data_IF_669397250646
#
_entry.id   IF_669397250646
#
_cell.length_a   1.000
_cell.length_b   1.000
_cell.length_c   1.000
_cell.angle_alpha   90.00
_cell.angle_beta   90.00
_cell.angle_gamma   90.00
#
_symmetry.space_group_name_H-M   'P 1'
#
loop_
_entity.id
_entity.type
_entity.pdbx_description
1 polymer ?
#
# COMPACT_ATOMS: atom_id res chain seq x y z
N UNK A 1 -4.96 10.31 0.01
CA UNK A 1 -3.86 10.03 -0.47
C UNK A 1 -3.77 9.00 -1.40
N UNK A 2 -4.56 7.30 -0.81
CA UNK A 2 -4.23 6.49 -1.82
C UNK A 2 -4.75 6.57 -2.96
N UNK A 3 -5.71 7.28 -3.51
CA UNK A 3 -6.69 7.25 -4.64
C UNK A 3 -5.68 7.97 -5.56
N UNK A 4 -4.85 9.03 -5.39
CA UNK A 4 -4.14 10.00 -6.14
C UNK A 4 -3.03 9.00 -6.28
N UNK A 5 -2.17 8.44 -5.20
CA UNK A 5 -1.23 7.76 -5.38
C UNK A 5 -1.46 6.17 -6.96
N UNK A 6 -2.91 5.56 -6.28
CA UNK A 6 -3.24 4.68 -7.25
C UNK A 6 -3.70 5.15 -8.94
N UNK A 7 -3.79 6.60 -9.18
CA UNK A 7 -3.51 6.73 -10.65
C UNK A 7 -2.28 6.86 -11.15
N UNK A 8 -1.05 7.13 -10.24
CA UNK A 8 -0.02 7.03 -10.91
C UNK A 8 0.50 5.85 -12.04
N UNK A 9 -0.08 4.74 -12.06
CA UNK A 9 0.56 3.62 -12.83
C UNK A 9 -0.29 3.72 -13.84
N UNK A 10 -1.97 3.79 -13.74
CA UNK A 10 -2.35 4.27 -15.10
C UNK A 10 -2.19 5.73 -15.66
N UNK A 11 -1.62 6.83 -14.75
CA UNK A 11 -1.16 8.06 -15.89
C UNK A 11 0.02 7.33 -16.41
N UNK A 12 1.14 6.65 -16.08
CA UNK A 12 2.21 5.95 -16.58
C UNK A 12 2.30 5.08 -17.58
N UNK A 13 1.23 4.27 -17.70
CA UNK A 13 0.83 3.51 -18.98
C UNK A 13 0.21 4.49 -19.90
N UNK A 14 -1.35 4.99 -19.71
CA UNK A 14 -1.67 5.80 -21.08
C UNK A 14 0.06 6.52 -21.81
N UNK A 15 0.44 7.57 -20.47
CA UNK A 15 1.96 8.43 -21.08
C UNK A 15 2.32 7.36 -22.33
N UNK A 16 2.39 6.14 -22.16
CA UNK A 16 3.63 5.75 -22.80
C UNK A 16 2.81 5.00 -24.25
N UNK A 17 2.09 4.30 -23.99
CA UNK A 17 0.76 3.39 -24.21
C UNK A 17 0.48 3.97 -25.44
N UNK A 18 -0.41 4.65 -25.24
CA UNK A 18 -1.32 6.01 -25.86
C UNK A 18 -2.62 5.03 -25.96
N UNK A 19 -2.95 4.37 -25.28
CA UNK A 19 -4.49 3.53 -24.82
C UNK A 19 -5.59 3.23 -23.86
N UNK A 20 -6.18 3.00 -23.42
CA UNK A 20 -6.97 3.09 -22.08
C UNK A 20 -7.40 1.13 -22.26
N UNK A 21 -7.19 0.17 -23.05
CA UNK A 21 -7.09 -0.82 -23.15
C UNK A 21 -5.36 -1.10 -22.33
N UNK A 22 -5.26 -2.45 -21.34
CA UNK A 22 -4.38 -2.89 -20.84
C UNK A 22 -4.17 -2.29 -19.54
N UNK A 23 -4.93 -1.18 -19.16
CA UNK A 23 -4.20 -0.54 -17.76
C UNK A 23 -4.43 -1.25 -16.70
N UNK A 24 -3.43 -1.17 -16.22
CA UNK A 24 -2.94 -2.30 -14.64
C UNK A 24 -3.67 -1.74 -13.67
N UNK A 25 -4.95 -2.16 -13.85
CA UNK A 25 -6.04 -2.04 -12.71
C UNK A 25 -5.26 -2.50 -11.52
N UNK A 26 -5.14 -3.59 -11.25
CA UNK A 26 -4.71 -4.03 -10.27
C UNK A 26 -3.39 -3.53 -9.61
N UNK A 27 -2.71 -3.63 -10.14
CA UNK A 27 -1.64 -2.39 -9.83
C UNK A 27 -1.97 -1.31 -9.35
N UNK A 28 -3.01 -0.61 -9.77
CA UNK A 28 -3.48 0.91 -8.92
C UNK A 28 -4.06 0.73 -8.02
N UNK A 29 -5.04 -0.53 -8.10
CA UNK A 29 -6.13 -0.41 -6.99
C UNK A 29 -5.26 -1.06 -5.30
N UNK A 30 -4.09 -1.83 -5.73
CA UNK A 30 -3.30 -2.57 -4.98
C UNK A 30 -2.86 -1.37 -4.12
N UNK A 31 -1.92 -0.28 -4.63
CA UNK A 31 -1.20 0.61 -4.44
C UNK A 31 -2.24 1.66 -3.94
N UNK A 32 -3.13 2.07 -4.38
CA UNK A 32 -4.08 2.75 -3.83
C UNK A 32 -4.42 2.62 -2.07
N UNK A 33 -4.95 0.74 -1.87
CA UNK A 33 -5.34 0.14 -0.66
C UNK A 33 -3.86 -0.01 0.24
N UNK A 34 -2.76 -0.02 -0.52
CA UNK A 34 -1.55 0.10 0.80
C UNK A 34 -1.13 1.29 1.10
N UNK A 35 -1.37 2.17 0.34
CA UNK A 35 -1.34 3.54 0.63
C UNK A 35 -2.44 4.31 1.63
N UNK A 36 -3.68 3.73 1.28
CA UNK A 36 -4.94 3.94 2.43
C UNK A 36 -4.16 3.31 4.04
N UNK A 37 -3.79 1.77 3.82
CA UNK A 37 -3.88 1.27 4.64
C UNK A 37 -2.64 2.08 5.59
N UNK A 38 -1.49 2.36 5.22
CA UNK A 38 -0.22 3.20 6.07
C UNK A 38 -0.53 4.66 6.38
N UNK A 39 -1.32 5.24 5.47
CA UNK A 39 -1.88 6.66 6.24
C UNK A 39 -2.59 6.64 7.21
N UNK A 40 -3.59 5.64 7.20
CA UNK A 40 -4.10 5.37 8.42
C UNK A 40 -3.44 4.88 9.68
N UNK A 41 -2.23 4.10 9.65
CA UNK A 41 -1.49 4.14 10.51
C UNK A 41 -0.35 4.90 11.09
N UNK A 42 -0.07 5.51 10.03
CA UNK A 42 0.92 7.07 10.60
C UNK A 42 -0.02 7.95 11.06
N UNK A 43 -1.38 8.18 10.64
CA UNK A 43 -2.61 9.42 11.34
C UNK A 43 -2.60 8.86 12.74
N UNK A 44 -2.30 7.71 13.27
CA UNK A 44 -2.68 7.50 14.78
C UNK A 44 -1.27 8.59 15.42
N UNK A 45 -0.10 8.94 15.29
CA UNK A 45 0.84 10.08 15.80
C UNK A 45 0.00 11.40 16.01
N UNK A 46 -1.09 11.94 15.36
CA UNK A 46 -1.64 12.92 15.80
C UNK A 46 -2.96 12.78 16.36
N UNK A 47 -3.49 11.42 16.70
CA UNK A 47 -4.97 10.65 17.50
C UNK A 47 -5.19 12.08 18.10
N UNK A 48 -4.36 12.54 19.38
CA UNK A 48 -4.47 13.49 20.38
C UNK A 48 -5.18 14.51 20.29
N UNK A 49 -3.92 15.25 18.96
CA UNK A 49 -3.77 16.38 18.51
C UNK A 49 -4.97 16.28 17.93
N UNK A 50 -5.56 14.99 16.98
CA UNK A 50 -6.62 15.68 16.27
C UNK A 50 -7.97 15.74 16.53
N UNK A 51 -8.10 14.90 17.66
CA UNK A 51 -9.27 14.83 18.49
C UNK A 51 -9.49 16.39 19.47
N UNK A 52 -8.53 16.85 19.80
CA UNK A 52 -8.52 18.46 20.88
C UNK A 52 -8.64 19.35 19.25
N UNK A 53 -8.63 19.09 18.83
CA UNK A 53 -8.52 20.30 17.58
C UNK A 53 -9.88 20.20 16.49
N UNK A 54 -10.45 19.02 16.43
CA UNK A 54 -11.73 18.35 15.82
C UNK A 54 -11.07 18.60 14.56
N UNK A 55 -9.87 17.80 14.12
CA UNK A 55 -9.57 17.67 12.73
C UNK A 55 -9.86 15.88 12.45
N UNK A 56 -11.18 15.56 11.58
CA UNK A 56 -11.35 14.22 11.32
C UNK A 56 -10.68 12.80 10.00
N UNK A 57 -9.65 12.43 10.87
CA UNK A 57 -8.69 11.54 10.38
C UNK A 57 -9.86 10.22 10.93
N UNK A 58 -9.70 8.88 10.18
CA UNK A 58 -10.34 7.93 10.99
C UNK A 58 -9.93 7.13 11.92
N UNK A 59 -8.24 7.50 12.61
CA UNK A 59 -8.80 7.16 14.50
C UNK A 59 -9.34 8.09 15.13
N UNK A 60 -9.58 9.39 15.29
CA UNK A 60 -10.22 10.73 15.76
C UNK A 60 -11.70 10.14 15.62
N UNK A 61 -11.97 9.41 14.64
CA UNK A 61 -13.48 9.54 14.36
C UNK A 61 -13.92 8.35 14.70
N UNK A 62 -13.28 7.23 14.82
CA UNK A 62 -13.62 5.88 15.04
C UNK A 62 -12.45 4.85 16.05
N UNK A 63 -11.68 5.75 16.37
CA UNK A 63 -10.65 5.02 17.35
C UNK A 63 -9.79 4.05 16.71
N UNK A 64 -8.53 4.36 18.10
CA UNK A 64 -7.44 3.12 17.71
C UNK A 64 -7.14 2.05 16.93
N UNK A 65 -8.26 0.90 17.74
CA UNK A 65 -8.50 -0.42 17.90
C UNK A 65 -9.50 -0.64 15.83
N UNK A 66 -10.34 0.66 15.95
CA UNK A 66 -10.74 0.04 14.52
C UNK A 66 -9.89 0.47 13.54
N UNK A 67 -9.16 1.34 13.58
CA UNK A 67 -8.76 1.80 12.50
C UNK A 67 -7.50 1.15 11.88
N UNK A 68 -6.56 0.57 13.17
CA UNK A 68 -5.74 -0.65 12.84
C UNK A 68 -6.48 -1.69 12.29
N UNK A 69 -7.18 -2.40 12.30
CA UNK A 69 -7.87 -3.52 11.96
C UNK A 69 -8.95 -3.14 10.24
N UNK A 70 -9.11 -1.82 10.34
CA UNK A 70 -9.77 -1.35 8.64
C UNK A 70 -7.72 -1.12 7.88
N UNK A 71 -6.81 -0.43 8.32
CA UNK A 71 -5.65 -0.97 7.74
C UNK A 71 -5.51 -1.93 7.33
N UNK A 72 -5.23 -2.84 8.52
CA UNK A 72 -5.29 -4.24 8.04
C UNK A 72 -6.10 -4.72 6.88
N UNK A 73 -6.79 -4.80 6.89
CA UNK A 73 -8.33 -4.93 5.47
C UNK A 73 -7.82 -4.64 4.50
N UNK A 74 -7.07 -3.54 4.45
CA UNK A 74 -6.60 -2.37 3.16
C UNK A 74 -5.38 -3.65 2.95
N UNK A 75 -4.69 -3.58 3.74
CA UNK A 75 -3.25 -4.11 3.39
C UNK A 75 -3.38 -5.57 2.68
N UNK A 76 -4.47 -6.08 3.67
CA UNK A 76 -4.51 -8.05 2.97
C UNK A 76 -5.21 -7.52 1.41
N UNK A 77 -6.21 -6.64 1.57
CA UNK A 77 -6.16 -6.61 0.10
C UNK A 77 -5.45 -6.43 -1.17
N UNK A 78 -4.93 -5.54 -0.50
CA UNK A 78 -3.69 -4.68 -1.33
C UNK A 78 -3.07 -5.94 -2.07
N UNK A 79 -2.55 -7.11 -0.73
CA UNK A 79 -1.55 -8.28 -1.11
C UNK A 79 -2.28 -8.81 -1.87
N UNK A 80 -3.31 -9.58 -1.66
CA UNK A 80 -4.36 -10.79 -2.62
C UNK A 80 -3.92 -10.11 -4.24
N UNK A 81 -4.68 -8.60 -4.56
CA UNK A 81 -4.98 -8.31 -5.39
C UNK A 81 -3.65 -8.53 -6.44
N UNK A 82 -2.85 -7.87 -5.25
CA UNK A 82 -1.05 -7.68 -6.36
C UNK A 82 -0.64 -9.29 -6.79
N UNK A 83 -1.13 -10.24 -5.95
CA UNK A 83 -0.28 -11.36 -5.87
C UNK A 83 -1.37 -12.04 -7.01
N UNK A 84 -2.45 -11.95 -7.77
CA UNK A 84 -3.76 -12.30 -8.82
C UNK A 84 -2.71 -11.34 -10.24
N UNK A 85 -2.02 -10.24 -10.02
CA UNK A 85 -1.39 -9.46 -10.73
C UNK A 85 -0.07 -10.08 -11.13
N UNK A 86 0.38 -11.04 -10.40
CA UNK A 86 2.57 -11.28 -10.71
C UNK A 86 2.29 -12.14 -12.09
N UNK A 87 2.99 -12.02 -12.74
CA UNK A 87 3.84 -11.77 -13.73
C UNK A 87 4.45 -13.24 -14.16
N UNK A 88 5.21 -13.65 -13.34
CA UNK A 88 6.30 -14.41 -13.11
C UNK A 88 6.58 -14.69 -11.74
N UNK A 89 8.19 -15.33 -11.89
CA UNK A 89 8.97 -15.49 -10.71
C UNK A 89 9.54 -14.67 -9.85
N UNK A 90 10.00 -13.73 -10.60
CA UNK A 90 10.54 -12.41 -10.09
C UNK A 90 9.80 -12.01 -9.01
N UNK A 91 8.32 -10.94 -10.27
CA UNK A 91 7.11 -10.32 -9.44
C UNK A 91 6.52 -11.15 -8.51
N UNK A 92 6.78 -12.65 -8.41
CA UNK A 92 5.72 -13.42 -7.49
C UNK A 92 6.61 -13.10 -6.11
N UNK A 93 7.69 -13.43 -6.16
CA UNK A 93 8.90 -13.37 -4.89
C UNK A 93 8.76 -11.73 -4.56
N UNK A 94 8.87 -10.55 -4.87
CA UNK A 94 8.34 -9.56 -4.38
C UNK A 94 7.25 -9.33 -3.88
N UNK A 95 6.05 -10.23 -4.28
CA UNK A 95 5.23 -9.65 -3.84
C UNK A 95 5.05 -10.19 -2.66
N UNK A 96 5.21 -11.53 -2.09
CA UNK A 96 5.80 -12.80 -1.20
C UNK A 96 6.70 -11.35 -0.14
N UNK A 97 7.67 -10.59 -0.49
CA UNK A 97 8.21 -9.89 0.45
C UNK A 97 7.56 -8.65 0.46
N UNK A 98 7.09 -8.12 0.08
CA UNK A 98 5.82 -6.90 0.01
C UNK A 98 4.99 -7.53 0.98
N UNK A 99 4.40 -8.70 1.00
CA UNK A 99 3.33 -8.95 2.36
C UNK A 99 3.74 -9.42 3.40
N UNK A 100 5.22 -9.64 3.36
CA UNK A 100 5.88 -9.56 4.59
C UNK A 100 5.98 -8.47 5.24
N UNK A 101 6.54 -7.17 4.56
CA UNK A 101 6.37 -6.01 4.77
C UNK A 101 5.58 -5.39 5.56
N UNK A 102 4.15 -5.41 4.76
CA UNK A 102 3.36 -5.33 5.44
C UNK A 102 2.56 -6.12 6.48
N UNK A 103 3.11 -7.17 6.55
CA UNK A 103 2.50 -7.90 8.39
C UNK A 103 3.28 -7.30 9.29
N UNK A 104 4.40 -7.01 9.15
CA UNK A 104 5.44 -6.75 9.67
C UNK A 104 5.18 -5.28 10.58
N UNK A 105 4.91 -4.37 9.94
CA UNK A 105 4.23 -2.84 9.63
C UNK A 105 2.99 -2.79 10.37
N UNK A 106 1.80 -3.81 10.21
CA UNK A 106 0.56 -4.43 11.11
C UNK A 106 1.04 -4.74 12.80
N UNK A 107 2.04 -5.85 12.74
CA UNK A 107 2.53 -6.22 14.04
C UNK A 107 2.87 -5.08 14.65
N UNK A 108 4.24 -4.18 14.06
CA UNK A 108 4.55 -2.55 14.91
C UNK A 108 3.38 -2.06 15.09
N UNK A 109 2.57 -1.15 14.35
CA UNK A 109 1.76 -0.51 14.32
C UNK A 109 0.34 -0.93 15.83
N UNK A 110 0.33 -2.63 15.87
CA UNK A 110 0.01 -2.61 17.20
C UNK A 110 0.74 -2.74 18.50
N UNK A 111 1.84 -2.67 18.16
CA UNK A 111 2.59 -2.40 19.24
C UNK A 111 2.56 -1.13 20.08
N UNK A 112 2.07 -0.05 19.01
CA UNK A 112 2.20 1.87 19.17
C UNK A 112 3.06 2.29 18.40
N UNK A 113 4.33 1.44 17.93
CA UNK A 113 5.33 1.90 17.39
C UNK A 113 5.37 2.65 15.88
N UNK A 114 3.92 3.51 15.59
CA UNK A 114 3.48 3.64 14.30
C UNK A 114 4.61 4.52 13.52
N UNK A 115 5.44 5.17 13.99
CA UNK A 115 6.78 5.15 13.54
C UNK A 115 7.51 4.11 12.33
N UNK A 116 8.27 3.71 13.17
CA UNK A 116 8.56 2.43 13.13
C UNK A 116 7.47 1.60 11.95
N UNK A 117 6.58 1.74 11.91
CA UNK A 117 5.30 1.00 11.37
C UNK A 117 5.89 1.73 9.66
N UNK A 118 5.37 2.62 10.15
CA UNK A 118 5.58 3.82 8.65
C UNK A 118 6.78 3.38 7.89
N UNK A 119 8.02 3.23 8.88
CA UNK A 119 9.24 3.57 7.99
C UNK A 119 9.36 2.51 7.09
N UNK A 120 8.64 1.33 7.82
CA UNK A 120 8.90 -0.22 6.84
C UNK A 120 8.47 0.01 5.52
N UNK A 121 7.65 1.40 4.69
CA UNK A 121 6.96 1.40 3.38
C UNK A 121 8.19 1.59 2.75
N UNK A 122 9.30 2.32 3.06
CA UNK A 122 10.66 2.91 2.30
C UNK A 122 10.65 1.19 1.73
N UNK A 123 11.14 -0.17 2.09
CA UNK A 123 11.24 -1.24 1.45
C UNK A 123 10.19 -1.67 0.75
N UNK A 124 9.00 -1.49 0.92
CA UNK A 124 7.68 -1.84 0.11
C UNK A 124 7.43 -1.27 -1.01
N UNK A 125 7.69 -0.19 -0.87
CA UNK A 125 7.84 0.56 -2.05
C UNK A 125 9.09 0.03 -3.28
N UNK A 126 10.22 -0.17 -2.62
CA UNK A 126 11.38 -0.36 -3.47
C UNK A 126 11.00 -2.23 -4.05
N UNK A 127 10.90 -3.02 -3.55
CA UNK A 127 10.16 -4.04 -3.95
C UNK A 127 9.56 -4.33 -4.51
N UNK A 128 8.43 -3.80 -4.79
CA UNK A 128 7.70 -3.77 -5.90
C UNK A 128 7.57 -3.38 -7.29
N UNK A 129 8.13 -2.44 -7.28
CA UNK A 129 8.93 -1.82 -8.71
C UNK A 129 10.19 -2.88 -8.73
N UNK A 130 10.79 -3.27 -8.37
CA UNK A 130 11.63 -4.23 -8.95
C UNK A 130 11.77 -5.48 -9.34
N UNK A 131 10.41 -6.41 -8.85
CA UNK A 131 10.13 -7.38 -9.37
C UNK A 131 9.46 -7.55 -10.21
N UNK A 132 8.29 -6.56 -10.76
CA UNK A 132 7.93 -7.09 -12.08
C UNK A 132 8.62 -5.80 -13.07
N UNK A 133 9.43 -5.50 -12.93
CA UNK A 133 10.64 -4.79 -13.88
C UNK A 133 11.27 -5.66 -14.05
N UNK A 134 11.49 -6.47 -13.01
CA UNK A 134 12.57 -8.03 -13.51
C UNK A 134 11.80 -9.58 -14.93
N UNK A 135 10.76 -9.45 -14.48
CA UNK A 135 10.01 -10.55 -15.28
C UNK A 135 9.79 -9.70 -16.21
N UNK A 136 9.23 -8.59 -16.57
CA UNK A 136 9.03 -7.81 -18.07
C UNK A 136 10.33 -7.82 -18.46
N UNK A 137 11.56 -7.47 -18.25
CA UNK A 137 13.18 -7.27 -18.76
C UNK A 137 13.20 -8.76 -19.28
N UNK A 138 13.12 -9.75 -18.67
CA UNK A 138 13.49 -10.76 -19.00
C UNK A 138 12.62 -11.83 -19.86
N UNK A 139 11.22 -11.02 -20.28
CA UNK A 139 10.60 -11.94 -21.21
C UNK A 139 10.57 -10.49 -23.04
N UNK A 140 11.18 -9.89 -22.68
CA UNK A 140 12.18 -8.80 -23.59
C UNK A 140 13.77 -10.00 -24.83
#
# INVERSE_FOLDING_TARGET
LGAILGFSPIAGFIAISNSLEGIPWGYSISLALWVAGFDMIYSMQDLEFDKSFGIKSVPSCFGEKFSLNLASICHISSFLILALSAIGPCSLISVVAFGLVLLMENIEARRGRYGEAFDLNIAAGLLLGFGFMLDYLMKL
#
